data_IF_158563896537
#
_entry.id   IF_158563896537
#
_cell.length_a   1.000
_cell.length_b   1.000
_cell.length_c   1.000
_cell.angle_alpha   90.00
_cell.angle_beta   90.00
_cell.angle_gamma   90.00
#
_symmetry.space_group_name_H-M   'P 1'
#
loop_
_entity.id
_entity.type
_entity.pdbx_description
1 polymer ?
#
# COMPACT_ATOMS: atom_id res chain seq x y z
N UNK A 1 14.71 36.41 -2.10
CA UNK A 1 14.76 36.39 -1.24
C UNK A 1 13.55 35.94 0.21
N UNK A 2 12.74 36.42 0.46
CA UNK A 2 12.01 36.32 1.50
C UNK A 2 10.73 35.33 0.73
N UNK A 3 10.44 35.67 -0.49
CA UNK A 3 9.26 35.22 -1.35
C UNK A 3 9.76 33.95 -1.32
N UNK A 4 10.82 33.41 -2.42
CA UNK A 4 11.59 32.28 -2.24
C UNK A 4 11.24 31.10 -0.84
N UNK A 5 11.93 32.02 0.26
CA UNK A 5 12.03 31.13 1.62
C UNK A 5 10.19 30.85 1.97
N UNK A 6 9.11 31.81 1.76
CA UNK A 6 7.93 31.28 1.94
C UNK A 6 6.78 30.39 1.49
N UNK A 7 7.59 30.00 -0.46
CA UNK A 7 7.27 29.25 -1.24
C UNK A 7 8.04 27.76 -0.49
N UNK A 8 9.16 27.76 -0.39
CA UNK A 8 9.49 26.63 0.14
C UNK A 8 8.92 26.34 1.55
N UNK A 9 8.78 26.97 2.52
CA UNK A 9 7.95 26.74 4.00
C UNK A 9 6.48 26.24 3.71
N UNK A 10 5.84 26.68 2.56
CA UNK A 10 4.42 26.50 2.37
C UNK A 10 4.14 24.66 1.67
N UNK A 11 5.48 24.67 0.25
CA UNK A 11 5.42 23.28 0.23
C UNK A 11 6.04 22.06 1.27
N UNK A 12 6.82 22.31 2.12
CA UNK A 12 7.32 21.42 3.01
C UNK A 12 5.92 20.82 4.14
N UNK A 13 5.16 22.30 4.31
CA UNK A 13 4.00 22.07 5.59
C UNK A 13 3.15 21.41 4.52
N UNK A 14 2.81 21.31 3.30
CA UNK A 14 1.59 20.69 2.38
C UNK A 14 2.39 19.30 2.71
N UNK A 15 3.33 18.86 1.54
CA UNK A 15 4.41 18.01 1.83
C UNK A 15 4.06 16.92 3.25
N UNK A 16 5.07 17.57 3.75
CA UNK A 16 4.64 16.90 5.63
C UNK A 16 3.24 16.54 5.92
N UNK A 17 2.29 17.53 5.68
CA UNK A 17 0.49 17.15 5.76
C UNK A 17 0.28 16.02 5.07
N UNK A 18 0.50 15.97 3.94
CA UNK A 18 0.31 14.88 2.65
C UNK A 18 0.94 13.53 3.34
N UNK A 19 2.26 13.21 3.67
CA UNK A 19 3.09 12.44 3.99
C UNK A 19 2.62 11.87 5.11
N UNK A 20 1.75 12.61 6.06
CA UNK A 20 1.45 12.24 7.26
C UNK A 20 -0.41 11.20 7.12
N UNK A 21 -0.59 11.58 6.11
CA UNK A 21 -2.39 11.51 6.12
C UNK A 21 -2.14 9.95 5.03
N UNK A 22 -1.14 10.13 4.38
CA UNK A 22 -1.00 8.70 3.31
C UNK A 22 -1.05 6.81 4.22
N UNK A 23 -0.88 7.11 4.93
CA UNK A 23 -1.32 5.64 5.28
C UNK A 23 -2.27 5.71 6.03
N UNK A 24 -3.00 6.64 6.53
CA UNK A 24 -4.65 6.69 7.06
C UNK A 24 -5.59 6.54 5.13
N UNK A 25 -5.18 7.41 4.76
CA UNK A 25 -5.74 6.96 3.30
C UNK A 25 -5.42 5.49 3.02
N UNK A 26 -4.16 5.37 2.39
CA UNK A 26 -3.88 3.63 1.98
C UNK A 26 -4.70 2.24 2.82
N UNK A 27 -4.85 2.40 3.90
CA UNK A 27 -5.58 1.64 4.66
C UNK A 27 -6.59 1.93 4.46
N UNK A 28 -7.77 2.63 4.17
CA UNK A 28 -8.96 2.67 3.92
C UNK A 28 -9.12 2.22 2.48
N UNK A 29 -8.05 2.37 2.07
CA UNK A 29 -8.25 1.94 0.29
C UNK A 29 -8.03 0.25 0.13
N UNK A 30 -7.20 -0.21 1.02
CA UNK A 30 -6.89 -1.72 1.19
C UNK A 30 -8.22 -2.46 1.89
N UNK A 31 -8.64 -2.21 2.58
CA UNK A 31 -9.57 -2.60 3.48
C UNK A 31 -11.03 -2.69 2.30
N UNK A 32 -11.48 -1.32 1.55
CA UNK A 32 -12.14 -1.64 0.73
C UNK A 32 -11.69 -2.72 -0.48
N UNK A 33 -10.43 -2.96 -1.01
CA UNK A 33 -10.28 -3.19 -1.86
C UNK A 33 -10.48 -5.02 -1.44
N UNK A 34 -9.77 -5.22 0.15
CA UNK A 34 -10.06 -6.80 0.36
C UNK A 34 -11.70 -7.22 0.96
N UNK A 35 -12.73 -6.35 0.68
CA UNK A 35 -13.68 -6.11 0.73
C UNK A 35 -14.28 -6.11 -0.01
N UNK A 36 -14.47 -5.12 -1.17
CA UNK A 36 -14.99 -4.91 -3.07
C UNK A 36 -14.62 -6.72 -3.66
N UNK A 37 -13.26 -6.98 -3.43
CA UNK A 37 -13.09 -8.29 -3.98
C UNK A 37 -13.34 -9.42 -3.55
N UNK A 38 -13.53 -8.89 -2.24
CA UNK A 38 -14.30 -10.64 -1.85
C UNK A 38 -12.57 -11.12 -1.44
N UNK A 39 -11.56 -10.78 -0.98
CA UNK A 39 -10.33 -10.77 -0.59
C UNK A 39 -10.41 -11.98 0.28
N UNK A 40 -11.15 -13.01 0.92
CA UNK A 40 -10.96 -14.11 1.70
C UNK A 40 -9.70 -15.44 2.29
N UNK A 41 -9.25 -15.40 2.85
CA UNK A 41 -8.57 -16.52 3.29
C UNK A 41 -7.80 -17.44 2.46
N UNK A 42 -9.07 -18.28 2.33
CA UNK A 42 -9.28 -19.44 1.36
C UNK A 42 -8.93 -18.58 0.05
N UNK A 43 -8.93 -18.16 -0.85
CA UNK A 43 -8.57 -17.00 -2.01
C UNK A 43 -7.33 -16.57 -1.92
N UNK A 44 -6.53 -16.14 -0.30
CA UNK A 44 -5.31 -15.42 -0.38
C UNK A 44 -4.93 -17.10 -0.19
N UNK A 45 -5.02 -18.21 0.59
CA UNK A 45 -4.23 -19.38 0.73
C UNK A 45 -3.93 -20.05 -0.57
N UNK A 46 -4.80 -20.14 -1.69
CA UNK A 46 -4.88 -20.53 -3.25
C UNK A 46 -3.63 -19.38 -4.37
N UNK A 47 -3.46 -17.83 -3.17
CA UNK A 47 -2.52 -17.01 -4.23
C UNK A 47 -1.55 -17.77 -4.03
N UNK A 48 -1.04 -17.56 -2.55
CA UNK A 48 0.23 -17.70 -1.67
C UNK A 48 0.88 -19.47 -2.33
N UNK A 49 -0.14 -20.50 -2.57
CA UNK A 49 0.48 -21.44 -3.33
C UNK A 49 0.24 -21.53 -4.02
N UNK A 50 -0.18 -20.68 -5.29
CA UNK A 50 0.33 -20.59 -6.77
C UNK A 50 0.86 -19.21 -7.20
N UNK A 51 1.82 -18.45 -5.65
CA UNK A 51 2.03 -17.14 -6.04
C UNK A 51 1.94 -16.24 -6.93
N UNK A 52 0.56 -16.57 -6.94
CA UNK A 52 -0.37 -15.01 -7.87
C UNK A 52 -0.23 -13.55 -7.06
N UNK A 53 -0.46 -12.70 -8.10
CA UNK A 53 -0.26 -11.31 -7.53
C UNK A 53 -1.73 -10.95 -6.42
N UNK A 54 -1.53 -10.20 -5.25
CA UNK A 54 -2.55 -9.43 -4.85
C UNK A 54 -3.34 -8.42 -5.75
N UNK A 55 -2.33 -8.08 -6.24
CA UNK A 55 -2.92 -6.67 -7.40
C UNK A 55 -3.77 -6.68 -8.39
N UNK A 56 -3.84 -8.13 -9.24
CA UNK A 56 -4.31 -8.72 -10.18
C UNK A 56 -5.18 -8.60 -9.97
N UNK A 57 -5.88 -8.61 -9.15
CA UNK A 57 -7.43 -8.58 -8.70
C UNK A 57 -7.76 -6.82 -8.24
N UNK A 58 -7.12 -5.89 -8.30
CA UNK A 58 -7.86 -4.82 -8.37
C UNK A 58 -8.34 -4.12 -9.40
N UNK A 59 -9.52 -3.90 -8.85
CA UNK A 59 -10.81 -2.77 -9.95
C UNK A 59 -9.78 -1.55 -10.55
N UNK A 60 -10.16 -1.01 -11.86
CA UNK A 60 -9.18 -0.35 -12.67
C UNK A 60 -9.47 0.99 -11.28
N UNK A 61 -10.52 1.43 -11.31
CA UNK A 61 -11.14 2.40 -10.31
C UNK A 61 -10.27 2.10 -8.80
N UNK A 62 -10.09 1.08 -8.19
CA UNK A 62 -8.86 0.95 -7.26
C UNK A 62 -7.72 1.47 -7.50
N UNK A 63 -7.14 1.03 -8.96
CA UNK A 63 -6.05 0.81 -9.58
C UNK A 63 -5.65 2.23 -9.66
N UNK A 64 -6.57 2.90 -10.40
CA UNK A 64 -6.52 4.35 -10.75
C UNK A 64 -6.57 5.34 -9.23
N UNK A 65 -6.88 5.24 -8.13
CA UNK A 65 -6.67 5.51 -7.03
C UNK A 65 -5.76 5.51 -5.76
N UNK A 66 -5.33 4.27 -6.18
CA UNK A 66 -3.77 4.03 -5.88
C UNK A 66 -2.82 4.71 -6.10
N UNK A 67 -2.67 4.50 -7.60
CA UNK A 67 -1.67 5.46 -8.39
C UNK A 67 -1.95 6.72 -8.21
N UNK A 68 -3.01 7.74 -7.93
CA UNK A 68 -3.89 9.04 -7.66
C UNK A 68 -3.08 9.53 -5.95
N UNK A 69 -2.98 8.35 -5.09
CA UNK A 69 -2.59 8.45 -4.25
C UNK A 69 -0.79 8.68 -3.72
N UNK A 70 -0.36 7.88 -4.49
CA UNK A 70 1.19 7.41 -4.64
C UNK A 70 1.81 8.94 -5.39
N UNK A 71 0.86 9.25 -6.10
CA UNK A 71 1.35 10.88 -7.17
C UNK A 71 1.61 11.84 -5.55
N UNK A 72 0.97 11.67 -4.60
CA UNK A 72 0.41 12.92 -3.63
C UNK A 72 1.59 12.08 -2.26
N UNK A 73 1.89 10.90 -2.36
CA UNK A 73 2.51 10.67 -1.27
C UNK A 73 4.21 10.66 -1.86
N UNK A 74 5.40 11.64 -0.55
CA UNK A 74 6.93 11.95 -1.17
C UNK A 74 7.50 10.85 -1.28
N UNK A 75 7.17 9.54 -0.36
CA UNK A 75 7.35 8.29 -0.13
C UNK A 75 6.42 6.99 0.41
N UNK A 76 6.44 6.18 0.31
CA UNK A 76 5.84 4.68 0.76
C UNK A 76 6.73 4.04 1.06
N UNK A 77 7.69 4.16 1.71
CA UNK A 77 8.41 3.13 2.97
C UNK A 77 7.87 2.59 4.05
N UNK A 78 6.85 3.41 4.55
CA UNK A 78 5.97 2.88 5.43
C UNK A 78 4.79 1.67 5.03
N UNK A 79 4.69 1.51 4.12
CA UNK A 79 4.11 0.50 3.11
C UNK A 79 5.15 -1.28 3.88
N UNK A 80 4.87 -1.76 5.10
CA UNK A 80 5.74 -2.67 5.31
C UNK A 80 4.50 -3.91 5.45
N UNK A 81 5.39 -4.76 5.51
CA UNK A 81 4.38 -5.99 6.43
C UNK A 81 3.60 -6.20 7.18
N UNK A 82 4.22 -5.30 8.63
CA UNK A 82 4.28 -4.95 9.52
C UNK A 82 2.80 -4.00 9.73
N UNK A 83 2.81 -2.93 8.85
CA UNK A 83 2.05 -1.93 8.40
C UNK A 83 0.65 -2.82 7.78
N UNK A 84 0.50 -3.13 6.78
CA UNK A 84 0.26 -4.21 6.05
C UNK A 84 -1.06 -4.95 7.16
N UNK A 85 -0.43 -5.73 7.74
CA UNK A 85 -0.80 -6.39 8.96
C UNK A 85 -2.06 -5.70 9.96
N UNK A 86 -1.51 -4.37 10.23
CA UNK A 86 -1.99 -3.76 11.17
C UNK A 86 -3.29 -2.72 10.48
N UNK A 87 -2.79 -2.29 9.55
CA UNK A 87 -4.20 -1.46 8.56
C UNK A 87 -5.27 -2.90 8.46
N UNK A 88 -4.91 -4.23 8.34
CA UNK A 88 -6.07 -4.98 7.98
C UNK A 88 -6.72 -5.82 9.06
N UNK A 89 -6.55 -5.12 10.25
CA UNK A 89 -6.16 -6.26 11.61
C UNK A 89 -7.60 -6.33 12.02
N UNK A 90 -8.04 -4.97 11.85
CA UNK A 90 -9.81 -4.62 12.75
C UNK A 90 -10.76 -5.08 11.84
N UNK A 91 -10.82 -4.85 10.69
CA UNK A 91 -11.56 -5.40 9.44
C UNK A 91 -11.66 -6.82 8.79
N UNK A 92 -10.50 -7.36 8.72
CA UNK A 92 -9.88 -8.48 8.35
C UNK A 92 -9.04 -9.46 9.58
N UNK A 93 -9.61 -9.59 10.33
CA UNK A 93 -8.92 -10.33 11.43
C UNK A 93 -8.48 -12.02 11.31
N UNK A 94 -8.96 -12.68 10.43
CA UNK A 94 -8.73 -14.14 10.05
C UNK A 94 -7.48 -14.04 8.89
N UNK A 95 -7.26 -12.65 8.16
CA UNK A 95 -6.17 -12.17 7.19
C UNK A 95 -5.07 -11.99 7.36
N UNK A 96 -5.39 -10.84 8.76
CA UNK A 96 -4.25 -10.54 10.12
C UNK A 96 -3.32 -11.91 10.20
N UNK A 97 -4.29 -12.71 10.65
CA UNK A 97 -3.78 -14.05 11.76
C UNK A 97 -3.21 -15.13 10.51
N UNK A 98 -3.39 -15.22 9.51
CA UNK A 98 -3.23 -15.83 8.50
C UNK A 98 -1.75 -15.75 8.27
N UNK A 99 -1.41 -14.26 8.16
CA UNK A 99 -0.18 -13.77 7.46
C UNK A 99 0.83 -13.24 8.75
N UNK A 100 0.39 -13.61 10.61
CA UNK A 100 0.91 -13.47 11.77
C UNK A 100 1.62 -15.14 12.03
N UNK A 101 0.51 -16.13 11.68
CA UNK A 101 0.89 -17.94 11.73
C UNK A 101 1.46 -18.21 10.82
N UNK A 102 1.43 -18.24 9.42
CA UNK A 102 1.95 -18.80 7.99
C UNK A 102 3.29 -18.17 7.37
N UNK A 103 4.74 -18.22 7.70
CA UNK A 103 5.75 -18.01 7.23
C UNK A 103 5.49 -17.61 6.13
N UNK A 104 5.37 -18.34 5.01
CA UNK A 104 4.97 -18.98 3.39
C UNK A 104 4.29 -17.44 3.27
N UNK A 105 2.92 -17.20 4.34
CA UNK A 105 2.27 -16.24 3.63
C UNK A 105 2.99 -14.79 3.79
N UNK A 106 3.32 -14.65 4.78
CA UNK A 106 3.81 -13.63 5.06
C UNK A 106 5.09 -13.50 4.13
N UNK A 107 5.79 -14.40 4.02
CA UNK A 107 6.66 -13.83 3.15
C UNK A 107 6.40 -13.47 1.49
N UNK A 108 4.98 -14.26 1.02
CA UNK A 108 3.92 -14.05 -0.04
C UNK A 108 3.89 -12.15 -0.66
N UNK A 109 3.51 -12.45 1.30
CA UNK A 109 2.92 -10.51 1.26
C UNK A 109 4.18 -9.50 0.80
N UNK A 110 5.43 -9.75 1.88
CA UNK A 110 6.38 -9.17 1.93
C UNK A 110 7.00 -8.90 0.04
N UNK A 111 6.59 -9.97 -0.87
CA UNK A 111 6.81 -9.40 -2.57
C UNK A 111 5.63 -8.79 -2.71
N UNK A 112 4.31 -9.11 -2.16
CA UNK A 112 3.64 -8.53 -3.06
C UNK A 112 3.70 -6.88 -2.62
N UNK A 113 3.96 -6.42 -1.64
CA UNK A 113 4.35 -5.36 -1.53
C UNK A 113 5.59 -4.76 -1.89
N UNK A 114 6.89 -5.13 -2.12
CA UNK A 114 8.05 -5.11 -3.03
C UNK A 114 7.40 -4.65 -4.65
N UNK A 115 6.81 -5.35 -5.22
CA UNK A 115 6.12 -5.16 -6.13
C UNK A 115 5.76 -4.57 -6.46
N UNK A 116 4.45 -3.70 -5.66
CA UNK A 116 3.59 -2.54 -5.54
C UNK A 116 4.70 -1.59 -5.91
N UNK A 117 5.57 -1.34 -4.53
CA UNK A 117 6.68 -0.15 -4.40
C UNK A 117 7.06 0.22 -5.15
N UNK A 118 7.84 -0.91 -6.51
CA UNK A 118 8.57 -0.93 -8.01
C UNK A 118 7.58 -0.23 -8.74
N UNK A 119 6.52 -0.72 -8.80
CA UNK A 119 5.05 -0.31 -10.14
C UNK A 119 4.70 1.10 -9.78
N UNK A 120 4.87 1.54 -8.30
CA UNK A 120 4.37 2.84 -7.74
C UNK A 120 5.66 4.35 -8.50
N UNK A 121 6.78 3.82 -7.46
CA UNK A 121 8.40 4.43 -8.03
C UNK A 121 9.16 3.63 -8.38
N UNK A 122 8.95 3.51 -9.50
CA UNK A 122 9.53 3.05 -10.81
C UNK A 122 10.99 3.70 -10.31
N UNK A 123 12.55 3.17 -10.40
CA UNK A 123 13.41 4.10 -9.86
C UNK A 123 13.61 4.60 -11.01
N UNK A 124 13.35 5.41 -11.86
CA UNK A 124 14.27 6.74 -12.64
C UNK A 124 15.20 5.95 -13.36
N UNK A 125 15.87 5.54 -14.50
CA UNK A 125 17.31 5.50 -14.84
C UNK A 125 17.52 6.59 -14.74
N UNK A 126 18.32 7.08 -14.29
CA UNK A 126 19.06 8.31 -14.82
C UNK A 126 19.97 8.14 -15.66
N UNK A 127 19.52 7.98 -16.63
CA UNK A 127 20.41 8.31 -18.03
C UNK A 127 21.06 9.11 -18.24
#
# INVERSE_FOLDING_TARGET
MVLENLKGFGKMTLQGIVATQAPVVLKGMLNELLRRDDITVAKVVVMVEKNQSLWSHLSPEITHSLYRAAERVPDIDFLTVEWFIDAIREDHRALASLFLGWKKARNWLARQIEAIKAELYPVEDIS
#
